data_IF_504087154304
#
_entry.id   IF_504087154304
#
_cell.length_a   1.000
_cell.length_b   1.000
_cell.length_c   1.000
_cell.angle_alpha   90.00
_cell.angle_beta   90.00
_cell.angle_gamma   90.00
#
_symmetry.space_group_name_H-M   'P 1'
#
loop_
_entity.id
_entity.type
_entity.pdbx_description
1 polymer ?
#
# COMPACT_ATOMS: atom_id res chain seq x y z
N UNK A 1 6.41 21.05 29.50
CA UNK A 1 7.12 19.93 28.45
C UNK A 1 5.98 20.20 27.04
N UNK A 2 6.27 20.81 25.78
CA UNK A 2 5.44 20.91 25.21
C UNK A 2 5.08 19.79 24.58
N UNK A 3 3.96 19.22 23.92
CA UNK A 3 3.19 17.79 23.88
C UNK A 3 3.89 17.27 22.68
N UNK A 4 3.75 18.24 21.81
CA UNK A 4 4.90 18.16 20.10
C UNK A 4 5.84 17.81 20.64
N UNK A 5 7.26 18.54 21.39
CA UNK A 5 8.52 18.43 21.87
C UNK A 5 8.78 17.03 22.69
N UNK A 6 7.67 16.59 23.44
CA UNK A 6 7.72 15.22 24.34
C UNK A 6 7.24 14.23 23.06
N UNK A 7 6.33 14.04 22.28
CA UNK A 7 6.19 13.29 21.33
C UNK A 7 6.84 12.77 20.55
N UNK A 8 7.46 14.34 20.10
CA UNK A 8 8.68 13.74 19.13
C UNK A 8 9.95 13.43 19.41
N UNK A 9 10.17 13.31 21.08
CA UNK A 9 10.76 12.65 21.43
C UNK A 9 10.98 11.21 22.04
N UNK A 10 10.03 11.26 22.18
CA UNK A 10 9.35 9.73 21.87
C UNK A 10 9.20 9.04 20.93
N UNK A 11 8.87 9.35 19.73
CA UNK A 11 9.11 8.85 18.44
C UNK A 11 10.49 8.61 18.21
N UNK A 12 11.37 9.77 18.30
CA UNK A 12 12.87 9.16 17.89
C UNK A 12 13.56 8.41 18.73
N UNK A 13 13.59 8.08 20.50
CA UNK A 13 13.87 7.41 21.17
C UNK A 13 12.68 5.51 20.69
N UNK A 14 11.42 6.08 20.33
CA UNK A 14 11.40 4.54 19.73
C UNK A 14 11.51 4.04 18.33
N UNK A 15 12.27 4.73 17.51
CA UNK A 15 12.95 4.21 16.68
C UNK A 15 13.90 3.27 16.86
N UNK A 16 15.01 3.97 18.21
CA UNK A 16 16.11 3.26 18.55
C UNK A 16 16.50 2.79 19.97
N UNK A 17 15.07 2.24 20.30
CA UNK A 17 15.02 1.10 21.24
C UNK A 17 15.21 -0.31 20.89
N UNK A 18 14.82 -0.44 19.98
CA UNK A 18 15.31 -1.93 19.71
C UNK A 18 16.09 -2.59 18.43
N UNK A 19 17.12 -2.97 18.23
CA UNK A 19 18.20 -3.22 17.54
C UNK A 19 18.77 -2.20 16.95
N UNK A 20 19.55 -1.22 17.92
CA UNK A 20 20.05 0.44 17.47
C UNK A 20 21.02 0.44 16.28
N UNK A 21 21.97 -0.76 16.64
CA UNK A 21 22.64 -0.79 15.75
C UNK A 21 22.18 -1.11 14.28
N UNK A 22 21.66 -2.00 13.81
CA UNK A 22 21.17 -2.10 12.62
C UNK A 22 20.05 -0.95 12.14
N UNK A 23 19.39 -0.31 13.05
CA UNK A 23 18.63 0.56 11.90
C UNK A 23 19.40 2.03 12.28
N UNK A 24 20.59 2.02 12.87
CA UNK A 24 21.83 2.99 12.73
C UNK A 24 22.10 2.64 11.24
N UNK A 25 22.66 1.50 11.03
CA UNK A 25 23.16 1.27 9.78
C UNK A 25 22.26 1.42 8.95
N UNK A 26 20.74 0.83 8.97
CA UNK A 26 19.62 0.84 7.48
C UNK A 26 19.55 2.55 7.59
N UNK A 27 19.58 3.62 8.54
CA UNK A 27 19.46 4.91 8.09
C UNK A 27 20.82 5.40 7.44
N UNK A 28 21.82 5.25 7.86
CA UNK A 28 23.44 5.34 6.97
C UNK A 28 23.49 5.03 5.79
N UNK A 29 23.20 3.36 5.48
CA UNK A 29 23.05 3.75 4.18
C UNK A 29 21.41 4.08 2.85
N UNK A 30 20.60 4.88 4.29
CA UNK A 30 19.57 5.28 3.48
C UNK A 30 20.33 6.60 3.01
N UNK A 31 21.06 7.38 4.04
CA UNK A 31 21.70 8.69 3.76
C UNK A 31 22.57 8.68 2.53
N UNK A 32 23.84 7.63 2.00
CA UNK A 32 24.19 7.35 1.65
C UNK A 32 23.74 7.13 -0.21
N UNK A 33 22.36 6.32 0.16
CA UNK A 33 21.90 6.10 -0.64
C UNK A 33 20.88 7.18 -1.49
N UNK A 34 20.69 8.44 -0.61
CA UNK A 34 20.01 9.88 -0.69
C UNK A 34 20.94 10.71 -1.50
N UNK A 35 22.51 10.44 -1.22
CA UNK A 35 23.58 11.32 -1.96
C UNK A 35 24.28 10.61 -3.24
N UNK A 36 24.00 9.51 -3.59
CA UNK A 36 23.31 9.01 -4.77
C UNK A 36 22.81 9.04 -5.92
N UNK A 37 21.43 9.03 -5.38
CA UNK A 37 20.41 9.71 -6.21
C UNK A 37 20.25 11.09 -5.98
N UNK A 38 20.66 11.91 -5.25
CA UNK A 38 20.83 13.39 -5.72
C UNK A 38 21.99 13.61 -6.72
N UNK A 39 23.28 12.75 -6.84
CA UNK A 39 23.95 12.67 -7.52
C UNK A 39 23.51 12.15 -8.89
N UNK A 40 22.72 11.40 -8.95
CA UNK A 40 22.34 10.88 -10.23
C UNK A 40 21.38 11.99 -10.74
N UNK A 41 20.20 12.01 -10.25
CA UNK A 41 19.42 13.13 -10.23
C UNK A 41 20.19 14.80 -10.59
N UNK A 42 20.76 15.17 -10.12
CA UNK A 42 21.99 16.38 -10.66
C UNK A 42 22.48 15.87 -12.16
N UNK A 43 22.86 14.92 -12.71
CA UNK A 43 23.23 14.51 -13.45
C UNK A 43 22.71 14.81 -15.03
N UNK A 44 21.49 14.03 -14.36
CA UNK A 44 20.53 14.45 -14.86
C UNK A 44 19.43 15.52 -15.24
N UNK A 45 19.49 16.73 -14.76
CA UNK A 45 19.37 17.91 -14.92
C UNK A 45 19.88 18.65 -15.34
N UNK A 46 21.60 18.14 -15.09
CA UNK A 46 22.55 18.77 -16.22
C UNK A 46 22.56 18.25 -17.68
N UNK A 47 22.25 16.86 -18.08
CA UNK A 47 22.02 15.94 -19.34
C UNK A 47 20.59 17.37 -20.30
N UNK A 48 19.58 17.59 -18.97
CA UNK A 48 18.20 17.87 -19.46
C UNK A 48 18.41 19.43 -20.09
N UNK A 49 19.49 20.12 -19.18
CA UNK A 49 20.10 21.71 -19.66
C UNK A 49 20.88 21.40 -20.90
N UNK A 50 21.41 20.83 -21.15
CA UNK A 50 22.45 20.42 -22.10
C UNK A 50 21.63 19.73 -23.60
N UNK A 51 20.55 19.75 -23.25
CA UNK A 51 19.28 19.26 -24.61
C UNK A 51 19.92 17.96 -25.16
N UNK A 52 20.77 17.04 -24.20
CA UNK A 52 21.28 15.62 -24.89
C UNK A 52 20.22 15.00 -24.32
N UNK A 53 18.88 14.96 -23.65
CA UNK A 53 17.64 14.12 -23.56
C UNK A 53 16.52 14.91 -24.19
N UNK A 54 15.50 14.17 -24.59
CA UNK A 54 14.31 14.99 -24.72
C UNK A 54 13.23 15.37 -23.90
N UNK A 55 13.79 15.19 -22.75
CA UNK A 55 12.74 16.12 -21.39
C UNK A 55 13.84 17.45 -21.18
N UNK A 56 12.80 18.45 -21.23
CA UNK A 56 13.67 20.18 -20.51
C UNK A 56 13.34 19.75 -19.07
N UNK A 57 14.66 20.65 -18.74
CA UNK A 57 15.04 20.89 -16.83
C UNK A 57 13.41 20.62 -16.47
N UNK A 58 12.29 21.60 -16.69
CA UNK A 58 10.80 21.71 -16.08
C UNK A 58 9.80 20.62 -15.53
N UNK A 59 10.60 19.74 -16.86
CA UNK A 59 9.70 18.11 -17.20
C UNK A 59 10.26 17.05 -16.19
N UNK A 60 12.04 17.31 -16.21
CA UNK A 60 12.20 16.37 -14.90
C UNK A 60 12.08 16.69 -13.85
N UNK A 61 12.02 17.81 -13.36
CA UNK A 61 11.68 18.70 -12.20
C UNK A 61 9.82 18.47 -11.73
N UNK A 62 9.18 18.51 -12.95
CA UNK A 62 7.90 18.08 -12.78
C UNK A 62 7.74 16.55 -12.46
N UNK A 63 8.23 15.27 -13.34
CA UNK A 63 8.27 14.20 -12.71
C UNK A 63 8.61 13.94 -11.68
N UNK A 64 9.99 14.74 -10.89
CA UNK A 64 10.44 14.68 -9.81
C UNK A 64 9.34 14.38 -8.66
N UNK A 65 8.71 15.67 -9.02
CA UNK A 65 7.34 16.14 -7.65
C UNK A 65 6.19 15.25 -7.75
N UNK A 66 6.25 14.91 -8.80
CA UNK A 66 5.47 14.13 -9.19
C UNK A 66 5.37 12.88 -8.10
N UNK A 67 6.11 12.21 -8.74
CA UNK A 67 7.13 10.93 -8.60
C UNK A 67 7.20 10.88 -6.17
N UNK A 68 7.65 12.18 -6.01
CA UNK A 68 7.31 12.18 -4.66
C UNK A 68 6.47 12.32 -4.12
N UNK A 69 5.47 12.80 -5.30
CA UNK A 69 3.23 12.72 -4.43
C UNK A 69 3.35 11.72 -4.25
N UNK A 70 3.41 10.73 -5.30
CA UNK A 70 3.02 9.41 -5.38
C UNK A 70 3.41 7.99 -4.85
N UNK A 71 4.90 8.34 -4.56
CA UNK A 71 5.61 7.55 -3.54
C UNK A 71 5.44 7.85 -1.91
N UNK A 72 4.79 8.76 -1.89
CA UNK A 72 4.55 9.55 -0.49
C UNK A 72 3.01 8.66 -0.07
N UNK A 73 2.12 8.88 -1.02
CA UNK A 73 0.85 8.30 -0.79
C UNK A 73 1.39 6.37 -0.87
N UNK A 74 1.65 6.13 -2.18
CA UNK A 74 1.64 4.78 -1.91
C UNK A 74 2.28 4.16 -0.58
N UNK A 75 3.68 4.52 -0.10
CA UNK A 75 3.96 3.96 1.13
C UNK A 75 3.07 3.62 2.36
N UNK A 76 1.42 4.64 2.07
CA UNK A 76 0.47 4.36 2.93
C UNK A 76 0.07 3.59 2.75
N UNK A 77 0.20 2.58 1.29
CA UNK A 77 -1.16 1.64 0.95
C UNK A 77 -0.60 0.38 0.40
N UNK A 78 0.70 0.23 -0.06
CA UNK A 78 1.34 -0.51 -0.98
C UNK A 78 2.89 -0.68 -0.16
N UNK A 79 3.30 -1.99 0.00
CA UNK A 79 2.57 -3.20 0.07
C UNK A 79 1.58 -3.84 0.71
N UNK A 80 1.69 -2.83 2.19
CA UNK A 80 0.53 -3.07 2.83
C UNK A 80 0.11 -1.71 3.29
N UNK A 81 -0.87 -1.79 3.52
CA UNK A 81 -1.67 -0.37 4.30
C UNK A 81 -1.04 -0.27 5.69
N UNK A 82 -0.51 1.35 5.44
CA UNK A 82 -0.09 1.70 6.85
C UNK A 82 -1.51 2.60 7.62
N UNK A 83 -1.56 2.43 8.62
CA UNK A 83 -2.74 3.46 9.50
C UNK A 83 -1.73 4.89 9.93
N UNK A 84 -3.30 5.59 9.92
CA UNK A 84 -3.15 7.10 10.56
C UNK A 84 -2.27 6.46 12.27
N UNK A 85 -1.38 7.58 12.82
CA UNK A 85 -1.45 7.35 13.95
C UNK A 85 -1.93 8.08 14.79
N UNK A 86 -2.53 7.49 16.17
CA UNK A 86 -3.44 7.84 16.65
C UNK A 86 -2.78 8.01 18.29
N UNK A 87 -1.95 9.10 17.82
CA UNK A 87 -0.86 9.64 19.28
C UNK A 87 -1.52 9.64 20.52
N UNK A 88 -2.86 10.60 20.25
CA UNK A 88 -3.60 11.04 21.02
C UNK A 88 -5.00 10.83 21.38
N UNK A 89 -5.58 9.56 21.97
CA UNK A 89 -6.73 9.24 22.38
C UNK A 89 -7.47 10.09 22.06
N UNK A 90 -8.77 10.50 21.44
CA UNK A 90 -9.99 11.27 22.13
C UNK A 90 -10.27 11.37 23.33
N UNK A 91 -10.32 10.34 23.87
CA UNK A 91 -10.82 10.19 25.50
C UNK A 91 -9.60 11.03 26.53
N UNK A 92 -8.45 11.76 25.89
CA UNK A 92 -7.70 12.54 26.81
C UNK A 92 -8.60 13.67 26.32
N UNK A 93 -8.46 14.62 27.61
CA UNK A 93 -9.20 15.70 27.91
C UNK A 93 -7.75 16.99 27.30
N UNK A 94 -7.12 16.53 25.72
CA UNK A 94 -6.37 17.66 24.78
C UNK A 94 -7.58 18.05 24.17
N UNK A 95 -7.19 19.41 23.66
CA UNK A 95 -7.96 20.36 22.29
C UNK A 95 -7.68 19.33 21.35
N UNK A 96 -9.11 19.41 20.60
CA UNK A 96 -9.04 18.78 18.95
C UNK A 96 -8.11 19.46 18.08
N UNK A 97 -7.41 21.07 18.41
CA UNK A 97 -6.86 21.77 17.48
C UNK A 97 -5.08 21.30 17.80
N UNK A 98 -4.86 20.93 18.99
CA UNK A 98 -3.73 20.71 19.62
C UNK A 98 -2.99 18.92 19.25
N UNK A 99 -4.12 18.50 19.76
CA UNK A 99 -3.90 17.01 19.09
C UNK A 99 -3.80 16.98 17.33
N UNK A 100 -4.29 16.97 16.54
CA UNK A 100 -4.17 17.53 15.29
C UNK A 100 -2.74 17.88 14.88
N UNK A 101 -2.13 19.18 16.34
CA UNK A 101 -0.70 19.88 15.23
C UNK A 101 0.33 18.81 16.19
N UNK A 102 -0.14 17.86 16.93
CA UNK A 102 0.58 17.13 17.13
C UNK A 102 1.01 15.88 16.39
N UNK A 103 -0.07 15.37 16.16
CA UNK A 103 -0.42 14.31 14.92
C UNK A 103 0.05 14.68 13.49
N UNK A 104 -0.11 15.73 13.44
CA UNK A 104 0.89 16.46 11.83
C UNK A 104 2.16 16.19 12.24
N UNK A 105 2.55 16.99 12.69
CA UNK A 105 4.08 17.00 13.10
C UNK A 105 4.94 15.87 13.42
N UNK A 106 4.31 15.14 14.30
CA UNK A 106 5.16 13.73 14.98
C UNK A 106 5.14 12.71 13.56
N UNK A 107 3.82 12.68 12.77
CA UNK A 107 3.99 11.56 11.85
C UNK A 107 5.10 12.19 10.72
N UNK A 108 5.48 13.25 10.44
CA UNK A 108 7.26 14.11 9.46
C UNK A 108 8.04 13.57 10.23
N UNK A 109 8.50 13.36 11.78
CA UNK A 109 9.05 12.73 12.33
C UNK A 109 9.00 11.00 11.92
N UNK A 110 9.65 10.95 10.94
CA UNK A 110 10.34 9.50 10.41
C UNK A 110 11.58 9.45 9.79
N UNK A 111 12.25 8.14 9.85
CA UNK A 111 13.32 7.65 8.92
C UNK A 111 13.33 8.27 7.54
N UNK A 112 11.59 7.79 6.80
CA UNK A 112 11.86 8.05 5.64
C UNK A 112 11.29 9.53 4.96
N UNK A 113 10.82 10.16 6.14
CA UNK A 113 10.79 12.02 5.62
C UNK A 113 12.58 12.83 5.89
N UNK A 114 12.88 12.09 6.64
CA UNK A 114 14.54 12.30 7.12
C UNK A 114 15.22 12.23 5.61
N UNK A 115 15.24 10.96 5.19
CA UNK A 115 15.82 10.62 4.11
C UNK A 115 15.88 11.14 2.57
N UNK A 116 14.42 11.34 3.14
CA UNK A 116 13.91 12.10 1.65
C UNK A 116 14.40 13.82 1.81
N UNK A 117 14.09 14.62 3.28
CA UNK A 117 14.59 15.89 3.44
C UNK A 117 16.65 15.91 2.69
N UNK A 118 17.11 14.98 2.96
CA UNK A 118 18.74 15.32 3.15
C UNK A 118 18.69 14.90 1.58
N UNK A 119 18.20 14.13 0.78
CA UNK A 119 17.87 14.17 -0.27
C UNK A 119 18.26 15.41 -1.26
N UNK A 120 16.75 16.26 -0.57
CA UNK A 120 16.29 17.29 -1.38
C UNK A 120 17.49 18.73 -1.06
N UNK A 121 18.29 18.33 -0.10
CA UNK A 121 19.55 18.88 0.45
C UNK A 121 20.59 18.98 -0.11
N UNK A 122 20.68 17.52 -0.28
CA UNK A 122 21.82 17.50 -1.21
C UNK A 122 21.87 17.64 -2.63
N UNK A 123 20.49 17.59 -3.17
CA UNK A 123 20.31 17.86 -4.84
C UNK A 123 20.63 19.30 -5.16
N UNK A 124 19.85 20.05 -4.13
CA UNK A 124 20.09 21.62 -3.96
C UNK A 124 21.95 22.08 -3.84
N UNK A 125 22.57 21.49 -2.96
CA UNK A 125 23.88 21.60 -3.23
C UNK A 125 24.43 21.26 -4.50
N UNK A 126 24.13 20.03 -4.87
CA UNK A 126 25.02 19.46 -5.86
C UNK A 126 24.40 19.95 -7.75
N UNK A 127 22.94 20.41 -7.87
CA UNK A 127 22.62 20.82 -8.97
C UNK A 127 22.34 22.23 -8.73
N UNK A 128 23.24 23.38 -10.12
CA UNK A 128 22.81 24.64 -10.33
C UNK A 128 21.48 24.86 -10.59
N UNK A 129 21.12 23.89 -10.89
CA UNK A 129 19.55 23.86 -11.90
C UNK A 129 18.22 24.03 -10.86
N UNK A 130 18.64 23.30 -9.84
CA UNK A 130 17.89 23.21 -8.72
C UNK A 130 17.65 23.98 -7.74
N UNK A 131 17.45 25.32 -8.16
CA UNK A 131 17.23 26.82 -7.28
C UNK A 131 16.51 26.60 -5.98
N UNK A 132 16.58 27.46 -5.09
CA UNK A 132 15.95 27.79 -3.89
C UNK A 132 14.43 27.39 -3.82
N UNK A 133 13.62 27.95 -4.62
CA UNK A 133 12.51 28.13 -5.07
C UNK A 133 11.95 26.49 -5.33
N UNK A 134 12.54 25.70 -6.28
CA UNK A 134 12.41 24.21 -6.49
C UNK A 134 12.60 23.35 -5.29
N UNK A 135 13.22 24.31 -4.15
CA UNK A 135 14.07 23.27 -3.06
C UNK A 135 12.68 23.52 -2.16
N UNK A 136 12.05 24.51 -1.97
CA UNK A 136 11.09 24.91 -0.83
C UNK A 136 9.51 24.65 -1.65
N UNK A 137 9.23 24.45 -3.15
CA UNK A 137 8.90 24.18 -3.92
C UNK A 137 8.62 22.12 -3.31
N UNK A 138 9.62 21.53 -3.51
CA UNK A 138 9.41 20.21 -3.64
C UNK A 138 8.93 20.08 -2.37
N UNK A 139 9.26 20.88 -0.86
CA UNK A 139 9.10 20.86 0.46
C UNK A 139 7.04 20.90 0.74
N UNK A 140 6.97 21.75 0.04
CA UNK A 140 5.44 22.16 -0.26
C UNK A 140 4.61 20.99 -0.60
N UNK A 141 5.31 20.14 -1.70
CA UNK A 141 5.00 18.83 -2.21
C UNK A 141 4.58 18.02 -1.36
N UNK A 142 5.81 17.94 -0.17
CA UNK A 142 5.58 16.58 0.40
C UNK A 142 5.00 16.85 1.77
N UNK A 143 4.81 18.30 1.84
CA UNK A 143 3.38 18.36 2.68
C UNK A 143 2.11 18.25 2.31
N UNK A 144 2.22 18.34 1.37
CA UNK A 144 0.57 18.01 0.43
C UNK A 144 0.43 16.77 0.44
N UNK A 145 1.74 16.29 -0.54
CA UNK A 145 1.36 14.44 -0.41
C UNK A 145 1.12 13.85 0.97
N UNK A 146 1.91 14.50 2.27
CA UNK A 146 1.56 14.10 3.58
C UNK A 146 0.11 14.57 4.05
N UNK A 147 -0.40 15.48 4.20
CA UNK A 147 -1.80 15.97 3.88
C UNK A 147 -2.72 14.67 3.14
N UNK A 148 -2.16 14.63 1.90
CA UNK A 148 -3.47 13.89 1.37
C UNK A 148 -3.41 12.03 1.90
N UNK A 149 -2.31 12.25 2.41
CA UNK A 149 -2.26 10.71 2.83
C UNK A 149 -3.21 10.43 3.91
N UNK A 150 -2.75 11.26 4.82
CA UNK A 150 -3.75 11.72 6.06
C UNK A 150 -5.10 11.79 5.90
N UNK A 151 -5.53 12.47 4.63
CA UNK A 151 -6.89 12.79 4.39
C UNK A 151 -7.86 11.23 3.76
N UNK A 152 -6.65 10.81 3.23
CA UNK A 152 -7.63 9.13 2.63
C UNK A 152 -7.32 8.17 3.67
N UNK A 153 -6.36 8.39 4.42
CA UNK A 153 -6.17 7.35 5.49
C UNK A 153 -8.08 8.04 6.32
N UNK A 154 -7.55 9.22 7.07
CA UNK A 154 -8.91 9.45 7.69
C UNK A 154 -10.11 8.93 7.28
N UNK A 155 -10.80 8.94 5.51
CA UNK A 155 -11.68 8.52 4.91
C UNK A 155 -11.24 6.86 5.22
N UNK A 156 -10.95 5.87 5.03
CA UNK A 156 -11.21 4.65 4.98
C UNK A 156 -10.89 4.72 6.51
N UNK A 157 -10.70 5.40 7.65
CA UNK A 157 -10.39 4.18 8.99
C UNK A 157 -11.94 4.97 9.96
N UNK A 158 -12.32 6.03 9.29
CA UNK A 158 -13.39 6.54 10.29
C UNK A 158 -14.97 7.18 9.71
N UNK A 159 -15.97 6.97 10.56
CA UNK A 159 -17.06 6.85 10.17
C UNK A 159 -17.63 8.63 9.66
N UNK A 160 -17.59 9.30 8.87
CA UNK A 160 -17.63 10.29 8.67
C UNK A 160 -19.18 10.72 8.82
N UNK A 161 -19.32 11.73 9.64
CA UNK A 161 -20.98 12.40 10.06
C UNK A 161 -21.07 13.66 8.37
N UNK A 162 -21.43 12.95 7.36
CA UNK A 162 -21.55 13.38 5.93
C UNK A 162 -22.75 14.61 6.02
N UNK A 163 -23.47 14.39 7.31
CA UNK A 163 -24.15 16.60 7.49
C UNK A 163 -24.18 17.29 8.24
N UNK A 164 -22.58 17.11 8.71
CA UNK A 164 -22.33 17.29 9.92
C UNK A 164 -22.00 19.20 8.98
N UNK A 165 -21.64 20.30 9.91
CA UNK A 165 -21.07 21.39 9.56
C UNK A 165 -19.72 21.55 9.34
N UNK A 166 -18.79 20.40 9.96
CA UNK A 166 -17.57 20.13 9.89
C UNK A 166 -17.54 19.77 8.34
N UNK A 167 -18.01 18.42 8.24
CA UNK A 167 -17.95 18.01 7.02
C UNK A 167 -18.25 18.88 5.40
N UNK A 168 -18.69 19.59 5.65
CA UNK A 168 -19.39 21.19 4.67
C UNK A 168 -18.11 21.82 4.50
N UNK A 169 -17.74 22.26 5.53
CA UNK A 169 -16.77 23.20 5.51
C UNK A 169 -15.36 22.32 5.25
N UNK A 170 -15.07 21.53 5.52
CA UNK A 170 -13.81 20.32 5.11
C UNK A 170 -14.09 20.63 3.57
N UNK A 171 -15.19 20.10 2.82
CA UNK A 171 -15.24 19.91 1.64
C UNK A 171 -15.27 21.23 0.71
N UNK A 172 -15.99 22.87 1.72
CA UNK A 172 -15.43 23.87 0.91
C UNK A 172 -13.72 23.95 0.79
N UNK A 173 -13.28 23.77 1.88
CA UNK A 173 -12.13 23.95 2.00
C UNK A 173 -11.26 23.31 0.73
N UNK A 174 -11.51 21.91 0.72
CA UNK A 174 -10.88 20.95 0.34
C UNK A 174 -11.33 21.77 -1.45
N UNK A 175 -12.66 22.06 -1.95
CA UNK A 175 -12.67 22.57 -3.23
C UNK A 175 -11.53 23.43 -3.24
N UNK A 176 -11.75 24.67 -2.74
CA UNK A 176 -10.52 25.89 -2.36
C UNK A 176 -8.84 25.22 -3.01
N UNK A 177 -8.81 24.39 -1.82
CA UNK A 177 -7.18 23.68 -2.81
C UNK A 177 -7.35 23.11 -4.03
N UNK A 178 -8.16 22.21 -4.78
CA UNK A 178 -8.53 21.69 -5.68
C UNK A 178 -8.68 23.05 -6.85
N UNK A 179 -9.16 24.07 -6.33
CA UNK A 179 -9.37 24.92 -7.55
C UNK A 179 -8.17 26.13 -7.62
N UNK A 180 -7.22 25.83 -6.78
CA UNK A 180 -5.87 26.42 -6.70
C UNK A 180 -5.22 25.51 -7.60
N UNK A 181 -5.16 23.74 -7.44
CA UNK A 181 -4.22 23.30 -8.05
C UNK A 181 -4.32 22.76 -9.40
N UNK A 182 -5.76 23.44 -9.64
CA UNK A 182 -6.48 22.98 -11.54
C UNK A 182 -5.72 23.93 -12.23
N UNK A 183 -5.44 25.03 -11.73
CA UNK A 183 -4.92 26.39 -12.20
C UNK A 183 -3.44 26.52 -11.89
N UNK A 184 -2.85 26.24 -10.82
CA UNK A 184 -1.47 25.91 -11.18
C UNK A 184 -0.80 24.85 -10.24
N UNK A 185 -0.74 23.47 -10.97
CA UNK A 185 -0.42 22.85 -10.27
C UNK A 185 0.68 22.40 -9.45
N UNK A 186 0.99 21.69 -8.22
CA UNK A 186 2.22 22.06 -7.32
C UNK A 186 2.98 21.21 -7.79
N UNK A 187 2.73 20.21 -8.51
CA UNK A 187 4.10 19.31 -9.34
C UNK A 187 4.60 20.24 -10.45
N UNK A 188 4.22 21.70 -11.23
CA UNK A 188 5.02 21.67 -12.00
C UNK A 188 6.06 23.13 -11.44
N UNK A 189 7.28 23.12 -12.17
CA UNK A 189 8.29 23.76 -11.18
C UNK A 189 7.71 25.28 -11.30
N UNK A 190 8.31 25.78 -10.44
CA UNK A 190 7.85 27.54 -9.82
C UNK A 190 8.42 28.63 -10.61
N UNK A 191 8.54 28.75 -11.55
CA UNK A 191 8.75 29.75 -11.90
C UNK A 191 9.19 31.27 -11.43
N UNK A 192 8.22 31.38 -10.40
CA UNK A 192 8.05 32.58 -9.84
C UNK A 192 7.39 32.62 -8.04
N UNK A 193 8.43 33.61 -7.30
CA UNK A 193 7.63 33.52 -5.79
C UNK A 193 5.81 33.89 -5.79
N UNK A 194 5.67 34.34 -6.29
CA UNK A 194 4.15 34.42 -6.64
C UNK A 194 3.46 32.61 -6.08
N UNK A 195 4.00 31.72 -7.10
CA UNK A 195 3.20 30.85 -7.23
C UNK A 195 3.66 29.68 -6.08
N UNK A 196 4.70 29.87 -5.25
CA UNK A 196 5.32 29.37 -4.50
C UNK A 196 3.86 30.11 -3.10
N UNK A 197 3.53 31.12 -3.24
CA UNK A 197 2.88 31.75 -1.90
C UNK A 197 1.18 31.17 -2.64
N UNK A 198 0.96 30.89 -3.76
CA UNK A 198 -0.41 30.23 -3.81
C UNK A 198 -0.21 28.90 -3.39
N UNK A 199 0.84 28.00 -3.89
CA UNK A 199 1.06 27.08 -3.34
C UNK A 199 0.83 26.68 -1.59
N UNK A 200 1.67 27.90 -1.31
CA UNK A 200 1.52 27.23 0.40
C UNK A 200 -0.07 27.97 0.86
N UNK A 201 -0.61 29.11 0.00
CA UNK A 201 -2.02 28.85 0.80
C UNK A 201 -3.01 27.65 0.07
N UNK A 202 -2.80 27.20 -1.09
CA UNK A 202 -3.55 25.88 -1.21
C UNK A 202 -2.98 25.04 -0.31
N UNK A 203 -2.06 24.82 0.40
CA UNK A 203 -1.75 23.63 1.42
C UNK A 203 -2.38 24.07 2.68
N UNK A 204 -2.56 25.49 2.79
CA UNK A 204 -2.86 25.87 3.84
C UNK A 204 -4.67 25.80 4.33
N UNK A 205 -5.03 26.02 2.70
CA UNK A 205 -6.58 25.09 2.83
C UNK A 205 -6.96 23.71 3.23
N UNK A 206 -6.16 23.00 2.40
CA UNK A 206 -5.97 21.71 2.66
C UNK A 206 -6.26 21.23 3.74
N UNK A 207 -4.64 21.70 4.69
CA UNK A 207 -4.22 21.76 6.07
C UNK A 207 -5.54 21.52 6.92
N UNK A 208 -6.67 22.55 6.17
CA UNK A 208 -7.74 23.52 7.29
C UNK A 208 -8.84 22.35 7.21
N UNK A 209 -8.60 21.68 5.73
CA UNK A 209 -9.56 20.65 5.20
C UNK A 209 -9.76 19.46 6.22
N UNK A 210 -8.23 18.80 5.72
CA UNK A 210 -8.02 17.76 7.05
C UNK A 210 -8.72 17.74 8.36
N UNK A 211 -8.26 19.08 8.99
CA UNK A 211 -8.37 19.59 10.67
C UNK A 211 -10.41 19.61 10.52
N UNK A 212 -11.03 19.84 9.93
CA UNK A 212 -12.43 19.81 9.77
C UNK A 212 -13.16 18.56 9.17
N UNK A 213 -12.21 17.67 8.21
CA UNK A 213 -12.43 16.49 8.14
C UNK A 213 -12.57 15.37 9.48
N UNK A 214 -11.17 15.70 10.18
CA UNK A 214 -11.33 14.74 11.34
C UNK A 214 -12.16 15.24 12.71
N UNK A 215 -12.66 16.67 12.88
CA UNK A 215 -13.62 16.43 13.43
C UNK A 215 -15.01 16.00 13.30
N UNK A 216 -15.68 15.94 11.86
CA UNK A 216 -16.56 15.37 10.71
C UNK A 216 -16.33 13.58 11.41
N UNK A 217 -15.10 13.29 11.62
CA UNK A 217 -15.20 12.12 11.94
C UNK A 217 -15.31 11.38 13.62
N UNK A 218 -16.64 10.26 13.37
CA UNK A 218 -16.59 10.12 14.59
C UNK A 218 -15.92 8.99 15.15
N UNK A 219 -15.99 8.53 16.45
CA UNK A 219 -15.25 7.54 16.94
C UNK A 219 -15.16 6.17 16.48
N UNK A 220 -14.38 5.38 16.33
CA UNK A 220 -14.44 4.26 15.32
C UNK A 220 -15.23 3.29 15.74
N UNK A 221 -16.51 2.87 14.71
CA UNK A 221 -16.76 2.26 14.26
C UNK A 221 -17.18 0.88 15.59
N UNK A 222 -18.02 0.92 16.29
CA UNK A 222 -17.84 -0.36 17.48
C UNK A 222 -18.47 -1.53 16.79
N UNK A 223 -17.86 -2.65 17.12
CA UNK A 223 -17.92 -3.89 16.26
C UNK A 223 -19.43 -4.05 16.66
N UNK A 224 -20.65 -4.10 15.73
CA UNK A 224 -21.91 -5.15 16.12
C UNK A 224 -21.59 -6.14 15.00
N UNK A 225 -21.38 -7.37 16.13
CA UNK A 225 -21.47 -8.44 15.82
C UNK A 225 -22.81 -8.88 14.90
N UNK A 226 -22.99 -8.45 13.80
CA UNK A 226 -23.87 -9.13 13.13
C UNK A 226 -24.00 -10.52 12.58
N UNK A 227 -25.23 -11.36 14.03
CA UNK A 227 -25.26 -12.21 13.48
C UNK A 227 -25.93 -12.85 12.14
N UNK A 228 -25.66 -13.69 11.53
CA UNK A 228 -26.00 -13.67 9.77
C UNK A 228 -27.41 -14.90 10.07
N UNK A 229 -28.32 -15.00 10.13
CA UNK A 229 -29.09 -16.38 10.47
C UNK A 229 -29.17 -17.26 8.71
N UNK A 230 -28.98 -16.59 8.12
CA UNK A 230 -29.45 -17.23 6.79
C UNK A 230 -28.34 -18.60 6.26
N UNK A 231 -28.71 -19.63 6.40
CA UNK A 231 -28.42 -21.10 6.40
C UNK A 231 -27.62 -21.44 4.65
N UNK A 232 -28.48 -20.38 3.64
CA UNK A 232 -28.46 -20.45 2.24
C UNK A 232 -27.10 -20.35 1.87
N UNK A 233 -26.41 -19.61 2.33
CA UNK A 233 -25.42 -18.39 1.66
C UNK A 233 -24.06 -19.32 2.17
N UNK A 234 -23.19 -19.95 0.87
CA UNK A 234 -22.20 -20.34 0.65
C UNK A 234 -21.12 -19.78 1.86
N UNK A 235 -20.21 -21.12 2.62
CA UNK A 235 -19.15 -20.64 3.60
C UNK A 235 -18.64 -19.99 3.00
N UNK A 236 -17.85 -19.48 1.92
CA UNK A 236 -16.94 -19.29 1.33
C UNK A 236 -17.65 -17.19 1.40
N UNK A 237 -18.14 -16.99 0.77
CA UNK A 237 -19.55 -16.03 1.05
C UNK A 237 -19.46 -15.23 2.27
N UNK A 238 -19.92 -16.25 3.17
CA UNK A 238 -20.15 -15.69 4.50
C UNK A 238 -18.70 -15.53 5.30
N UNK A 239 -17.33 -16.30 4.60
CA UNK A 239 -16.37 -15.77 5.09
C UNK A 239 -15.99 -14.45 4.78
N UNK A 240 -15.82 -14.22 3.44
CA UNK A 240 -15.50 -12.98 2.86
C UNK A 240 -16.68 -11.65 3.01
N UNK A 241 -17.68 -12.23 3.65
CA UNK A 241 -18.81 -11.01 3.56
C UNK A 241 -18.61 -10.51 5.28
N UNK A 242 -18.39 -11.68 6.05
CA UNK A 242 -18.82 -11.42 7.73
C UNK A 242 -17.05 -10.98 8.33
N UNK A 243 -16.28 -11.36 7.94
CA UNK A 243 -14.53 -10.83 8.28
C UNK A 243 -14.22 -9.52 7.72
N UNK A 244 -14.23 -8.80 8.26
CA UNK A 244 -14.38 -6.99 8.12
C UNK A 244 -13.54 -6.62 7.34
N UNK A 245 -11.97 -6.99 7.97
CA UNK A 245 -10.62 -6.81 7.47
C UNK A 245 -10.57 -7.30 7.09
N UNK A 246 -10.83 -8.90 6.07
CA UNK A 246 -10.12 -9.36 5.05
C UNK A 246 -11.20 -9.01 4.11
N UNK A 247 -12.56 -8.63 4.02
CA UNK A 247 -13.24 -7.88 3.34
C UNK A 247 -12.93 -6.47 2.92
N UNK A 248 -12.11 -5.93 3.78
CA UNK A 248 -11.96 -4.50 3.55
C UNK A 248 -10.58 -4.37 2.43
N UNK A 249 -9.72 -5.34 3.18
CA UNK A 249 -8.02 -5.22 2.33
C UNK A 249 -8.53 -5.75 1.18
N UNK A 250 -9.43 -6.82 1.08
CA UNK A 250 -9.57 -7.59 -0.85
C UNK A 250 -10.32 -6.77 -1.50
N UNK A 251 -11.33 -5.78 -0.98
CA UNK A 251 -12.24 -4.56 -1.72
C UNK A 251 -11.07 -3.26 -1.75
N UNK A 252 -10.25 -3.16 -1.39
CA UNK A 252 -9.01 -2.03 -1.39
C UNK A 252 -8.57 -2.59 -2.31
N UNK A 253 -7.55 -3.65 -2.27
CA UNK A 253 -6.76 -4.30 -3.31
C UNK A 253 -7.05 -4.81 -5.06
N UNK A 254 -8.92 -5.00 -4.68
CA UNK A 254 -9.39 -5.52 -6.06
C UNK A 254 -9.89 -3.85 -6.74
N UNK A 255 -9.97 -2.73 -5.90
CA UNK A 255 -10.31 -1.26 -6.19
C UNK A 255 -9.44 -0.89 -6.86
N UNK A 256 -7.90 -1.24 -6.23
CA UNK A 256 -6.97 -0.57 -6.53
C UNK A 256 -6.48 -1.42 -7.93
N UNK A 257 -6.68 -2.87 -8.40
CA UNK A 257 -6.29 -3.60 -9.16
C UNK A 257 -7.74 -2.98 -10.30
N UNK A 258 -8.50 -2.44 -10.51
CA UNK A 258 -9.69 -2.23 -11.00
C UNK A 258 -9.22 -0.46 -11.80
N UNK A 259 -8.45 0.22 -11.04
CA UNK A 259 -8.12 1.44 -10.88
C UNK A 259 -7.16 1.53 -11.88
N UNK A 260 -6.12 0.29 -12.05
CA UNK A 260 -4.74 0.82 -12.37
C UNK A 260 -5.20 0.04 -14.10
N UNK A 261 -6.07 -1.15 -13.87
CA UNK A 261 -6.08 -1.57 -15.22
C UNK A 261 -8.01 -0.32 -16.47
N UNK A 262 -8.23 0.24 -15.24
CA UNK A 262 -9.03 1.05 -15.87
C UNK A 262 -8.19 2.46 -16.38
N UNK A 263 -7.37 2.62 -15.97
CA UNK A 263 -6.48 3.52 -16.51
C UNK A 263 -5.59 3.73 -17.54
N UNK A 264 -5.18 2.13 -17.65
CA UNK A 264 -4.66 1.62 -18.89
C UNK A 264 -5.74 1.21 -20.04
N UNK A 265 -6.94 0.65 -20.02
CA UNK A 265 -7.98 0.86 -20.92
C UNK A 265 -8.46 1.96 -21.21
N UNK A 266 -8.38 3.16 -20.82
CA UNK A 266 -7.85 4.62 -20.72
C UNK A 266 -7.23 4.72 -21.88
N UNK A 267 -6.29 4.54 -21.29
CA UNK A 267 -4.82 4.83 -22.71
C UNK A 267 -5.00 4.06 -24.03
N UNK A 268 -5.34 2.92 -23.64
CA UNK A 268 -5.45 2.19 -25.40
C UNK A 268 -6.27 2.56 -25.75
N UNK A 269 -7.38 3.29 -25.53
CA UNK A 269 -8.72 3.47 -25.88
C UNK A 269 -8.37 4.96 -26.85
N UNK A 270 -7.63 6.23 -26.02
CA UNK A 270 -7.33 7.13 -26.15
C UNK A 270 -6.13 7.69 -27.67
N UNK A 271 -4.76 6.72 -27.05
CA UNK A 271 -3.45 6.69 -27.80
C UNK A 271 -3.56 5.39 -28.77
N UNK A 272 -3.95 4.71 -28.44
CA UNK A 272 -3.86 3.50 -29.05
C UNK A 272 -2.64 2.31 -28.55
N UNK A 273 -2.23 3.01 -27.21
CA UNK A 273 -1.46 2.36 -26.44
C UNK A 273 -1.44 1.83 -25.12
N UNK A 274 -0.72 1.13 -24.32
CA UNK A 274 -0.68 0.64 -23.33
C UNK A 274 0.13 1.88 -22.29
N UNK A 275 -0.59 1.84 -21.20
CA UNK A 275 0.05 3.17 -20.19
C UNK A 275 1.32 3.16 -20.09
N UNK A 276 1.45 1.56 -20.03
CA UNK A 276 3.24 0.84 -19.49
C UNK A 276 3.41 0.42 -20.44
N UNK A 277 4.58 0.76 -21.43
CA UNK A 277 4.76 -0.47 -22.70
C UNK A 277 4.87 -1.92 -21.85
N UNK A 278 4.87 -2.31 -22.91
CA UNK A 278 4.62 -4.21 -22.80
C UNK A 278 4.98 -4.71 -21.76
N UNK A 279 5.48 -3.79 -20.22
CA UNK A 279 6.80 -4.66 -19.61
C UNK A 279 5.85 -4.81 -18.74
N UNK A 280 6.43 -6.18 -17.88
CA UNK A 280 5.92 -6.71 -16.76
C UNK A 280 4.99 -6.21 -15.23
N UNK A 281 5.29 -5.14 -15.09
CA UNK A 281 4.42 -4.33 -14.63
C UNK A 281 2.73 -4.20 -14.23
N UNK A 282 2.51 -4.23 -15.69
CA UNK A 282 0.95 -4.26 -16.00
C UNK A 282 0.40 -5.78 -16.11
N UNK A 283 1.67 -7.06 -16.49
CA UNK A 283 1.26 -8.15 -16.06
C UNK A 283 1.01 -8.40 -14.80
N UNK A 284 2.21 -8.00 -14.02
CA UNK A 284 1.86 -8.42 -12.60
C UNK A 284 0.35 -8.23 -11.93
N UNK A 285 -0.85 -7.22 -12.41
CA UNK A 285 -2.06 -6.80 -12.05
C UNK A 285 -3.36 -7.51 -12.45
N UNK A 286 -2.77 -8.43 -13.67
CA UNK A 286 -3.33 -9.40 -14.42
C UNK A 286 -3.25 -10.63 -13.77
N UNK A 287 -2.82 -11.24 -12.99
CA UNK A 287 -2.47 -12.30 -12.17
C UNK A 287 -3.10 -11.81 -10.44
N UNK A 288 -3.79 -13.13 -10.08
CA UNK A 288 -4.24 -13.05 -8.35
C UNK A 288 -3.20 -12.21 -7.45
N UNK A 289 -2.27 -11.82 -7.76
CA UNK A 289 -1.58 -11.40 -6.99
C UNK A 289 -1.64 -10.66 -5.83
N UNK A 290 -3.26 -10.10 -6.09
CA UNK A 290 -3.24 -8.78 -5.04
C UNK A 290 -3.95 -9.50 -4.25
N UNK A 291 -4.74 -10.24 -4.46
CA UNK A 291 -5.75 -10.93 -3.91
C UNK A 291 -4.45 -11.69 -2.47
N UNK A 292 -3.83 -12.84 -2.72
CA UNK A 292 -2.80 -13.21 -2.55
C UNK A 292 -1.60 -12.13 -1.39
N UNK A 293 -1.43 -11.35 -1.89
CA UNK A 293 -0.39 -10.53 -1.03
C UNK A 293 -1.31 -9.48 0.16
N UNK A 294 -2.66 -9.69 0.04
CA UNK A 294 -3.54 -8.85 1.00
C UNK A 294 -4.13 -9.39 1.95
N UNK A 295 -4.75 -10.68 1.66
CA UNK A 295 -5.23 -11.91 2.53
C UNK A 295 -4.48 -12.85 2.87
N UNK A 296 -4.42 -13.67 1.51
CA UNK A 296 -4.40 -15.02 1.64
C UNK A 296 -2.68 -15.65 1.74
N UNK A 297 -1.60 -14.84 1.99
CA UNK A 297 -0.68 -15.14 2.44
C UNK A 297 -0.34 -14.81 4.01
N UNK A 298 -1.50 -14.86 4.71
CA UNK A 298 -2.06 -14.85 6.09
C UNK A 298 -3.01 -15.35 6.55
N UNK A 299 -4.02 -16.06 5.67
CA UNK A 299 -5.15 -16.38 5.69
C UNK A 299 -5.52 -17.04 6.98
N UNK A 300 -4.74 -18.09 8.20
CA UNK A 300 -4.87 -18.33 9.40
C UNK A 300 -4.56 -17.09 10.76
N UNK A 301 -4.46 -16.15 10.14
CA UNK A 301 -4.16 -14.65 10.98
C UNK A 301 -5.27 -14.22 10.94
N UNK A 302 -5.94 -14.00 9.61
CA UNK A 302 -7.37 -13.52 9.04
C UNK A 302 -8.59 -14.12 9.93
N UNK A 303 -8.63 -15.90 9.54
CA UNK A 303 -9.13 -16.73 9.95
C UNK A 303 -8.99 -17.70 11.23
N UNK A 304 -8.24 -16.87 11.92
CA UNK A 304 -7.95 -17.50 13.39
C UNK A 304 -8.57 -18.37 14.09
N UNK A 305 -10.21 -18.01 14.40
CA UNK A 305 -11.22 -18.75 14.99
C UNK A 305 -11.76 -20.05 14.13
N UNK A 306 -11.61 -19.66 12.54
CA UNK A 306 -11.92 -21.08 11.49
C UNK A 306 -11.08 -21.99 12.06
N UNK A 307 -9.51 -21.45 11.68
CA UNK A 307 -8.33 -22.79 12.15
C UNK A 307 -8.50 -23.28 13.26
N UNK A 308 -9.03 -22.88 14.13
CA UNK A 308 -9.19 -23.29 15.60
C UNK A 308 -10.17 -24.38 15.87
N UNK A 309 -11.34 -24.14 15.01
CA UNK A 309 -12.58 -24.83 14.93
C UNK A 309 -12.25 -25.82 14.06
N UNK A 310 -11.71 -26.29 12.21
CA UNK A 310 -10.81 -26.96 11.85
C UNK A 310 -9.89 -27.99 12.36
N UNK A 311 -8.87 -26.99 13.62
CA UNK A 311 -8.14 -28.13 14.05
C UNK A 311 -8.78 -29.04 15.24
N UNK A 312 -9.78 -28.54 16.07
CA UNK A 312 -10.75 -28.93 17.17
C UNK A 312 -11.48 -30.33 16.85
N UNK A 313 -12.17 -29.91 15.96
CA UNK A 313 -13.66 -30.55 15.00
C UNK A 313 -12.52 -32.03 14.22
N UNK A 314 -11.54 -31.86 13.47
CA UNK A 314 -11.47 -32.84 12.76
C UNK A 314 -9.91 -33.15 12.63
N UNK A 315 -9.13 -31.92 13.06
CA UNK A 315 -7.08 -31.70 13.06
C UNK A 315 -6.86 -32.20 11.66
N UNK A 316 -7.83 -32.61 10.65
CA UNK A 316 -7.27 -33.54 9.23
C UNK A 316 -6.40 -32.31 8.82
N UNK A 317 -5.94 -32.66 8.14
CA UNK A 317 -4.51 -31.25 6.85
C UNK A 317 -5.55 -31.35 5.98
N UNK A 318 -6.51 -32.53 5.07
CA UNK A 318 -7.27 -32.08 4.16
C UNK A 318 -8.19 -31.40 4.59
N UNK A 319 -8.89 -31.65 5.48
CA UNK A 319 -10.18 -30.18 5.95
C UNK A 319 -9.52 -28.70 6.29
N UNK A 320 -8.50 -28.98 6.83
CA UNK A 320 -7.43 -27.12 6.64
C UNK A 320 -7.25 -26.69 5.33
N UNK A 321 -7.14 -27.63 4.11
CA UNK A 321 -6.72 -26.98 2.77
C UNK A 321 -8.55 -26.79 2.27
N UNK A 322 -9.06 -27.84 2.42
CA UNK A 322 -10.51 -27.50 1.98
C UNK A 322 -11.47 -26.40 2.23
N UNK A 323 -10.89 -26.41 4.02
CA UNK A 323 -11.36 -24.66 4.19
C UNK A 323 -10.70 -23.42 3.45
N UNK A 324 -9.30 -24.03 3.39
CA UNK A 324 -8.19 -22.73 2.70
C UNK A 324 -9.16 -22.39 0.95
N UNK A 325 -9.14 -23.41 0.71
CA UNK A 325 -9.97 -22.84 -0.88
C UNK A 325 -10.90 -22.63 -1.03
N UNK A 326 -12.20 -22.85 0.28
CA UNK A 326 -13.64 -22.51 0.44
C UNK A 326 -13.51 -21.21 0.03
N UNK A 327 -12.57 -20.52 0.89
CA UNK A 327 -12.26 -19.37 1.12
C UNK A 327 -11.42 -18.56 -0.04
N UNK A 328 -10.96 -18.84 -0.65
CA UNK A 328 -10.44 -18.40 -2.28
C UNK A 328 -11.07 -18.11 -2.81
N UNK A 329 -12.27 -18.85 -3.10
CA UNK A 329 -12.83 -19.37 -4.91
C UNK A 329 -14.12 -17.87 -4.96
N UNK A 330 -14.64 -17.07 -3.62
CA UNK A 330 -14.99 -15.72 -4.17
C UNK A 330 -14.39 -14.58 -4.54
N UNK A 331 -13.08 -14.57 -3.64
CA UNK A 331 -12.03 -13.26 -4.12
C UNK A 331 -11.36 -13.62 -5.54
N UNK A 332 -10.88 -15.10 -5.73
CA UNK A 332 -10.71 -15.38 -7.02
C UNK A 332 -11.70 -15.24 -7.93
N UNK A 333 -12.60 -15.45 -8.09
CA UNK A 333 -13.79 -15.17 -8.95
C UNK A 333 -14.09 -13.97 -9.30
N UNK A 334 -14.39 -13.02 -8.18
CA UNK A 334 -13.82 -11.45 -8.64
C UNK A 334 -13.02 -11.05 -9.55
N UNK A 335 -11.80 -11.38 -9.11
CA UNK A 335 -10.42 -10.75 -9.70
C UNK A 335 -10.68 -11.70 -11.07
N UNK A 336 -10.93 -12.97 -10.88
CA UNK A 336 -10.66 -13.72 -12.37
C UNK A 336 -11.82 -12.83 -13.41
N UNK A 337 -12.93 -12.41 -13.25
CA UNK A 337 -13.94 -11.99 -14.05
C UNK A 337 -13.53 -10.28 -14.18
N UNK A 338 -13.14 -9.80 -13.49
CA UNK A 338 -12.14 -8.78 -13.60
C UNK A 338 -11.07 -8.35 -14.89
N UNK A 339 -10.00 -9.68 -14.69
CA UNK A 339 -9.13 -9.63 -15.30
C UNK A 339 -9.44 -9.61 -16.58
N UNK A 340 -9.88 -10.91 -17.03
CA UNK A 340 -10.90 -11.63 -18.40
C UNK A 340 -11.61 -11.00 -18.68
N UNK A 341 -12.21 -9.68 -18.01
CA UNK A 341 -12.90 -8.89 -19.01
C UNK A 341 -12.34 -7.52 -19.52
N UNK A 342 -10.93 -7.36 -18.98
CA UNK A 342 -10.05 -6.45 -18.94
C UNK A 342 -9.41 -7.05 -20.58
N UNK A 343 -8.90 -8.65 -20.52
CA UNK A 343 -7.93 -9.15 -21.49
C UNK A 343 -8.57 -9.40 -22.61
N UNK A 344 -10.48 -9.61 -22.66
CA UNK A 344 -11.08 -9.94 -23.76
C UNK A 344 -11.03 -8.55 -24.37
N UNK A 345 -11.37 -7.19 -23.80
CA UNK A 345 -11.64 -5.92 -24.69
C UNK A 345 -10.74 -5.02 -24.92
N UNK A 346 -9.16 -5.12 -24.10
CA UNK A 346 -8.22 -4.62 -24.69
C UNK A 346 -6.77 -5.23 -24.62
N UNK A 347 -7.14 -6.61 -24.50
CA UNK A 347 -5.79 -7.49 -25.19
C UNK A 347 -6.07 -8.60 -24.96
N UNK A 348 -6.80 -8.92 -26.68
CA UNK A 348 -7.28 -9.82 -27.05
C UNK A 348 -6.57 -10.36 -27.67
N UNK A 349 -5.22 -10.22 -28.63
CA UNK A 349 -4.48 -11.31 -29.15
C UNK A 349 -3.72 -12.45 -27.95
N UNK A 350 -3.40 -11.89 -26.60
CA UNK A 350 -2.58 -12.15 -25.83
C UNK A 350 -3.55 -13.11 -24.69
N UNK A 351 -5.24 -12.97 -24.97
CA UNK A 351 -5.78 -13.64 -24.42
C UNK A 351 -5.31 -15.16 -23.73
N UNK A 352 -4.76 -15.97 -24.65
CA UNK A 352 -4.69 -17.14 -24.20
C UNK A 352 -3.40 -17.26 -23.18
N UNK A 353 -2.83 -16.59 -23.67
CA UNK A 353 -1.32 -16.15 -21.99
C UNK A 353 -1.56 -15.88 -20.96
N UNK A 354 -2.68 -14.90 -21.28
CA UNK A 354 -3.31 -14.46 -20.29
C UNK A 354 -4.16 -15.06 -19.01
N UNK A 355 -5.03 -16.40 -19.82
CA UNK A 355 -5.66 -17.25 -19.16
C UNK A 355 -4.45 -18.26 -18.38
N UNK A 356 -3.71 -18.32 -19.47
CA UNK A 356 -2.64 -19.68 -18.68
C UNK A 356 -1.86 -19.37 -17.60
N UNK A 357 -1.08 -18.01 -17.90
CA UNK A 357 -0.56 -17.36 -16.70
C UNK A 357 -1.00 -17.15 -15.52
N UNK A 358 -2.94 -16.91 -15.35
CA UNK A 358 -3.64 -16.44 -14.41
C UNK A 358 -3.52 -18.00 -13.97
N UNK A 359 -4.17 -18.59 -14.80
CA UNK A 359 -3.99 -20.41 -13.93
C UNK A 359 -3.04 -20.92 -13.43
N UNK A 360 -1.50 -20.82 -13.78
CA UNK A 360 -0.24 -21.15 -13.32
C UNK A 360 -0.30 -20.16 -12.09
N UNK A 361 -0.41 -18.83 -11.96
CA UNK A 361 -0.71 -18.54 -11.05
C UNK A 361 -1.24 -18.58 -9.52
N UNK A 362 -2.33 -19.00 -10.07
CA UNK A 362 -2.92 -19.73 -8.84
C UNK A 362 -2.28 -20.81 -8.43
N UNK A 363 -2.09 -22.07 -9.19
CA UNK A 363 -1.50 -23.01 -9.05
C UNK A 363 -0.43 -22.56 -8.06
N UNK A 364 0.44 -21.51 -8.41
CA UNK A 364 1.77 -21.81 -7.68
C UNK A 364 1.86 -20.73 -6.20
N UNK A 365 0.77 -19.63 -6.07
CA UNK A 365 0.15 -18.31 -4.98
C UNK A 365 -0.87 -19.41 -4.12
N UNK A 366 -1.39 -20.40 -4.28
CA UNK A 366 -2.53 -20.84 -3.71
C UNK A 366 -1.47 -21.62 -2.31
N UNK A 367 -0.96 -22.45 -2.66
CA UNK A 367 0.12 -23.35 -2.30
C UNK A 367 0.83 -22.87 -1.32
N UNK A 368 2.03 -21.67 -1.92
CA UNK A 368 2.66 -20.54 -1.24
C UNK A 368 2.01 -19.78 0.14
N UNK A 369 0.32 -19.57 -0.50
CA UNK A 369 -0.29 -18.80 0.64
C UNK A 369 -0.49 -19.58 1.91
N UNK A 370 -0.84 -21.26 1.53
CA UNK A 370 -0.74 -22.02 2.73
C UNK A 370 0.51 -22.09 3.80
N UNK A 371 1.36 -22.28 2.84
CA UNK A 371 2.80 -22.52 3.28
C UNK A 371 3.11 -21.36 4.49
N UNK A 372 2.98 -19.86 3.79
CA UNK A 372 3.03 -18.59 4.56
C UNK A 372 2.62 -18.40 5.10
N UNK A 373 1.28 -18.93 5.25
CA UNK A 373 0.43 -18.59 6.66
C UNK A 373 0.82 -19.94 7.60
N UNK A 374 1.10 -21.10 7.75
CA UNK A 374 1.77 -21.74 8.31
C UNK A 374 3.41 -21.42 9.23
N UNK A 375 4.15 -21.19 8.43
CA UNK A 375 5.62 -20.95 8.25
C UNK A 375 6.38 -19.82 8.98
N UNK A 376 5.47 -18.16 8.29
CA UNK A 376 5.19 -17.32 9.18
C UNK A 376 4.43 -16.91 9.32
N UNK A 377 3.34 -16.96 10.32
CA UNK A 377 2.01 -16.68 10.93
C UNK A 377 1.73 -15.14 11.52
N UNK A 378 1.01 -14.69 11.41
CA UNK A 378 0.94 -12.81 11.50
C UNK A 378 -0.22 -13.24 12.44
N UNK A 379 -0.04 -12.54 13.41
CA UNK A 379 -1.21 -11.82 14.45
C UNK A 379 -2.35 -10.85 13.55
N UNK A 380 -3.69 -10.68 13.20
CA UNK A 380 -4.30 -9.75 12.61
C UNK A 380 -4.89 -9.48 13.47
N UNK A 381 -3.97 -8.54 14.61
CA UNK A 381 -4.92 -7.82 15.26
C UNK A 381 -4.92 -6.55 15.30
N UNK A 382 -6.04 -5.57 16.34
CA UNK A 382 -6.01 -4.08 15.75
C UNK A 382 -6.94 -3.79 14.73
N UNK A 383 -7.71 -2.68 14.52
CA UNK A 383 -8.25 -2.31 12.78
C UNK A 383 -8.20 -3.01 11.73
N UNK A 384 -8.57 -2.07 10.48
CA UNK A 384 -8.21 -2.08 9.43
C UNK A 384 -6.81 -1.30 9.63
N UNK A 385 -6.06 -0.48 10.64
CA UNK A 385 -5.45 0.18 10.71
C UNK A 385 -4.54 -0.05 12.00
N UNK A 386 -4.12 -1.11 11.98
CA UNK A 386 -2.95 -1.25 13.00
C UNK A 386 -1.36 -1.23 12.46
N UNK A 387 -0.62 -1.03 13.18
CA UNK A 387 1.00 -1.14 12.27
C UNK A 387 1.72 -2.29 12.33
N UNK A 388 1.13 -3.70 12.92
CA UNK A 388 1.43 -4.92 12.36
C UNK A 388 1.35 -5.84 11.01
N UNK A 389 2.26 -5.93 10.14
CA UNK A 389 2.34 -6.18 9.28
C UNK A 389 1.63 -7.49 9.00
N UNK A 390 0.05 -7.44 8.29
CA UNK A 390 -0.84 -8.38 8.50
C UNK A 390 -0.83 -9.52 7.88
N UNK A 391 0.53 -9.24 6.95
CA UNK A 391 0.77 -10.27 6.06
C UNK A 391 2.40 -10.65 5.76
N UNK A 392 3.34 -11.59 5.72
CA UNK A 392 4.31 -11.74 5.64
C UNK A 392 5.22 -10.89 4.62
N UNK A 393 6.04 -10.01 4.69
CA UNK A 393 6.46 -9.24 3.53
C UNK A 393 7.75 -10.28 2.79
N UNK A 394 8.55 -11.18 3.49
CA UNK A 394 9.15 -12.29 3.05
C UNK A 394 8.55 -12.66 1.80
N UNK A 395 7.27 -13.20 2.38
CA UNK A 395 5.95 -14.32 1.19
C UNK A 395 5.52 -13.06 0.53
N UNK A 396 5.35 -12.60 0.00
CA UNK A 396 4.65 -11.23 -0.66
C UNK A 396 5.75 -11.11 -1.51
N UNK A 397 6.85 -10.96 -0.88
CA UNK A 397 8.32 -10.61 -2.13
C UNK A 397 8.50 -11.87 -2.58
N UNK A 398 8.49 -13.09 -2.29
CA UNK A 398 8.80 -14.51 -2.80
C UNK A 398 7.06 -14.83 -3.70
N UNK A 399 6.51 -14.63 -3.66
CA UNK A 399 4.78 -14.26 -4.52
C UNK A 399 5.30 -13.49 -5.53
N UNK A 400 5.73 -12.45 -5.45
CA UNK A 400 6.00 -11.17 -6.42
C UNK A 400 7.06 -12.11 -7.34
N UNK A 401 7.99 -12.30 -6.65
CA UNK A 401 9.19 -13.17 -7.51
C UNK A 401 8.74 -14.32 -7.92
N UNK A 402 8.06 -15.40 -7.42
CA UNK A 402 7.70 -16.70 -8.35
C UNK A 402 6.40 -16.15 -9.60
N UNK A 403 5.20 -14.52 -9.30
CA UNK A 403 4.58 -14.36 -10.13
C UNK A 403 5.82 -13.78 -11.39
N UNK A 404 6.64 -13.17 -11.46
CA UNK A 404 7.60 -12.54 -12.07
C UNK A 404 8.10 -14.04 -13.31
N UNK A 405 8.68 -14.79 -12.41
CA UNK A 405 9.33 -15.92 -13.50
C UNK A 405 7.94 -16.88 -14.20
N UNK A 406 6.59 -16.71 -14.11
CA UNK A 406 5.83 -16.79 -14.92
C UNK A 406 5.55 -15.57 -16.30
N UNK A 407 6.36 -14.62 -16.38
CA UNK A 407 6.40 -14.12 -17.47
C UNK A 407 7.44 -14.36 -18.37
N UNK A 408 8.40 -15.35 -17.99
CA UNK A 408 9.88 -15.06 -18.49
C UNK A 408 9.23 -16.03 -20.27
N UNK A 409 8.37 -16.36 -20.31
CA UNK A 409 7.59 -17.41 -22.17
C UNK A 409 7.37 -15.82 -22.72
N UNK A 410 7.28 -14.27 -22.27
CA UNK A 410 7.11 -13.41 -23.20
C UNK A 410 8.56 -13.05 -23.92
N UNK A 411 9.59 -13.42 -23.30
CA UNK A 411 11.22 -13.47 -24.00
C UNK A 411 11.53 -14.78 -24.86
N UNK A 412 11.03 -16.04 -23.98
CA UNK A 412 11.66 -16.78 -25.52
C UNK A 412 10.66 -17.84 -25.04
N UNK A 413 9.73 -18.79 -26.55
CA UNK A 413 8.79 -19.75 -25.76
C UNK A 413 9.05 -21.27 -25.01
N UNK A 414 10.86 -21.55 -24.97
CA UNK A 414 11.16 -22.22 -24.42
C UNK A 414 11.20 -22.34 -22.62
N UNK A 415 11.01 -20.94 -22.26
CA UNK A 415 10.45 -20.34 -21.38
C UNK A 415 9.17 -21.18 -20.56
N UNK A 416 8.47 -22.01 -21.03
CA UNK A 416 7.28 -22.22 -20.44
C UNK A 416 7.72 -23.25 -19.77
N UNK A 417 8.65 -23.80 -19.77
CA UNK A 417 9.40 -25.13 -19.17
C UNK A 417 9.41 -24.67 -17.59
N UNK A 418 9.68 -23.30 -17.09
CA UNK A 418 9.55 -22.62 -15.68
C UNK A 418 8.39 -23.39 -15.26
N UNK A 419 6.75 -23.40 -15.67
CA UNK A 419 5.74 -23.55 -15.76
C UNK A 419 5.65 -24.34 -14.58
N UNK A 420 5.74 -26.05 -15.10
CA UNK A 420 5.77 -27.01 -14.43
C UNK A 420 6.73 -26.91 -12.69
N UNK A 421 8.28 -26.24 -13.31
CA UNK A 421 9.27 -26.40 -11.98
C UNK A 421 8.65 -25.33 -11.15
N UNK A 422 7.93 -24.39 -11.49
CA UNK A 422 7.32 -23.16 -10.27
C UNK A 422 6.57 -23.89 -9.82
N UNK A 423 5.30 -24.19 -10.34
CA UNK A 423 4.46 -25.23 -9.95
C UNK A 423 4.60 -26.14 -9.01
N UNK A 424 5.74 -27.05 -9.45
CA UNK A 424 6.08 -28.25 -8.86
C UNK A 424 7.10 -27.84 -7.28
N UNK A 425 7.52 -27.36 -7.52
CA UNK A 425 8.29 -26.40 -6.38
C UNK A 425 7.61 -25.98 -5.55
N UNK A 426 6.52 -24.87 -5.69
CA UNK A 426 5.32 -24.63 -4.77
C UNK A 426 4.50 -25.73 -4.02
N UNK A 427 4.43 -26.71 -5.19
CA UNK A 427 3.46 -27.85 -4.06
C UNK A 427 4.16 -28.93 -3.55
N UNK A 428 5.71 -28.85 -3.91
CA UNK A 428 6.40 -29.65 -3.40
C UNK A 428 7.03 -29.33 -1.74
N UNK A 429 6.85 -27.53 -1.43
CA UNK A 429 7.10 -26.83 -0.41
C UNK A 429 5.62 -26.86 0.48
N UNK A 430 4.60 -27.14 -0.69
CA UNK A 430 3.05 -27.35 0.38
C UNK A 430 3.36 -28.27 1.48
N UNK A 431 3.76 -30.04 0.77
CA UNK A 431 3.77 -31.02 1.04
C UNK A 431 4.88 -31.59 2.11
N UNK A 432 5.85 -30.71 2.27
CA UNK A 432 6.70 -30.77 3.06
C UNK A 432 6.30 -29.70 4.22
N UNK A 433 5.61 -28.82 4.59
CA UNK A 433 5.23 -27.63 5.50
C UNK A 433 4.28 -28.57 5.84
N UNK A 434 3.35 -29.26 4.93
CA UNK A 434 2.20 -30.24 5.56
C UNK A 434 2.78 -31.42 6.37
N UNK A 435 3.38 -31.96 6.32
CA UNK A 435 4.59 -32.93 7.10
C UNK A 435 4.57 -32.57 8.18
N UNK A 436 5.50 -31.51 8.33
CA UNK A 436 5.77 -30.65 9.86
C UNK A 436 4.60 -30.02 10.51
N UNK A 437 3.72 -29.85 9.67
CA UNK A 437 2.44 -29.14 10.25
C UNK A 437 1.91 -29.28 12.13
N UNK A 438 2.45 -31.06 12.72
CA UNK A 438 2.46 -30.88 14.43
C UNK A 438 3.13 -30.31 14.88
N UNK A 439 4.27 -29.70 14.56
CA UNK A 439 5.03 -29.45 14.74
C UNK A 439 4.78 -27.33 14.87
N UNK A 440 4.02 -27.17 13.67
CA UNK A 440 3.78 -25.56 13.32
C UNK A 440 2.59 -25.47 14.21
N UNK A 441 1.75 -26.28 14.25
CA UNK A 441 0.11 -25.98 15.08
C UNK A 441 0.29 -25.19 16.21
N UNK A 442 1.42 -25.57 17.01
CA UNK A 442 1.91 -24.76 18.66
C UNK A 442 2.25 -23.50 18.09
N UNK A 443 3.04 -23.30 17.33
CA UNK A 443 3.81 -22.05 16.92
C UNK A 443 2.70 -21.04 16.37
N UNK A 444 1.79 -21.37 15.69
CA UNK A 444 0.59 -20.81 15.10
C UNK A 444 -0.71 -20.26 16.54
N UNK A 445 -0.65 -21.19 17.37
CA UNK A 445 -1.48 -21.31 18.59
C UNK A 445 -0.93 -20.42 19.65
N UNK A 446 0.36 -20.10 19.75
CA UNK A 446 1.17 -19.11 20.22
C UNK A 446 1.02 -18.15 19.66
N UNK A 447 1.54 -18.20 18.19
CA UNK A 447 1.27 -16.33 17.60
C UNK A 447 -0.20 -15.84 17.67
N UNK A 448 -1.13 -16.54 17.55
CA UNK A 448 -2.82 -16.61 16.85
C UNK A 448 -3.07 -16.00 18.05
N UNK A 449 -3.26 -16.26 19.61
CA UNK A 449 -3.80 -16.63 20.39
C UNK A 449 -2.91 -16.17 21.88
N UNK A 450 -1.73 -17.00 21.80
CA UNK A 450 -0.68 -15.97 23.39
C UNK A 450 0.02 -14.83 23.35
N UNK A 451 -0.04 -14.18 22.45
CA UNK A 451 0.76 -13.04 22.24
C UNK A 451 0.51 -12.05 22.27
N UNK A 452 -0.25 -11.74 23.55
CA UNK A 452 -1.84 -10.57 23.54
C UNK A 452 -0.96 -9.15 24.85
N UNK A 453 0.46 -9.86 24.78
CA UNK A 453 1.13 -8.69 26.00
C UNK A 453 1.93 -7.77 25.21
#
# INVERSE_FOLDING_TARGET
MDLIAFSCRARINSFFRQKRLQRLLLLSVGLVAAGVYAWLFSFLLQQAAEGSTRLGVDQVLEYANLFMLAIIILKGFFPAYVPKANLVPQLYPVPPLQRFRVELIVELVSPFYFVLLNFLLLLFMMSPFYTLLHLLQSVLVILTAHVTLRSLQVFIERRIRWRSANFYSAAVMAGAFIALQARAPMFYPASEWLLLVAHMAALGFFITSNFLLEKAAAEPRRKAVNYSSSAHRSLGWRLFKNHKQAKQMLIFGLVFKAFILGADALAVEKKGQHLLDEVMTLWLFVGPLVVFSYVFNNIWGFYRNLWLTVERSSGSVKDLLAVTWMALRVPLLIDAVLTFVYAALFNHEDVFFVVMMYAASVLVLAPLGVVASIVSPKMVSGGLFSFSAKASYLFNFIAIGLACLLFLPLIHPLLYLVYPVVIGGAIFALVAVLKEYPTYKYRLFETHFKNEV
#
